data_IF_822564194731
#
_entry.id   IF_822564194731
#
_cell.length_a   1.000
_cell.length_b   1.000
_cell.length_c   1.000
_cell.angle_alpha   90.00
_cell.angle_beta   90.00
_cell.angle_gamma   90.00
#
_symmetry.space_group_name_H-M   'P 1'
#
loop_
_entity.id
_entity.type
_entity.pdbx_description
1 polymer ?
#
# COMPACT_ATOMS: atom_id res chain seq x y z
N UNK A 1 -36.40 19.09 49.90
CA UNK A 1 -37.52 18.61 49.18
C UNK A 1 -36.61 18.46 47.46
N UNK A 2 -36.74 17.93 46.73
CA UNK A 2 -37.56 16.42 46.94
C UNK A 2 -36.91 15.24 46.01
N UNK A 3 -36.85 14.02 46.88
CA UNK A 3 -36.82 12.85 46.95
C UNK A 3 -37.79 12.37 45.60
N UNK A 4 -36.63 11.72 44.63
CA UNK A 4 -36.90 11.02 43.38
C UNK A 4 -36.63 9.38 43.15
N UNK A 5 -36.08 8.75 44.39
CA UNK A 5 -36.52 7.42 44.02
C UNK A 5 -35.11 6.74 43.25
N UNK A 6 -34.27 5.82 44.39
CA UNK A 6 -33.78 4.41 43.57
C UNK A 6 -34.61 3.98 42.79
N UNK A 7 -34.15 3.56 41.51
CA UNK A 7 -34.50 2.40 40.81
C UNK A 7 -33.28 2.14 40.17
N UNK A 8 -32.79 0.49 40.35
CA UNK A 8 -32.11 -0.25 39.57
C UNK A 8 -30.71 0.29 38.72
N UNK A 9 -30.02 0.09 40.38
CA UNK A 9 -28.21 -0.25 39.98
C UNK A 9 -28.94 -2.05 39.04
N UNK A 10 -28.41 -2.46 38.07
CA UNK A 10 -28.16 -3.47 36.86
C UNK A 10 -28.93 -3.43 35.68
N UNK A 11 -28.32 -2.76 35.20
CA UNK A 11 -28.24 -2.82 33.42
C UNK A 11 -26.80 -2.88 33.07
N UNK A 12 -25.91 -2.81 33.49
CA UNK A 12 -24.40 -3.26 32.26
C UNK A 12 -24.10 -4.17 33.01
N UNK A 13 -24.01 -4.97 32.43
CA UNK A 13 -22.79 -5.65 31.71
C UNK A 13 -22.65 -6.24 30.51
N UNK A 14 -23.31 -5.89 29.67
CA UNK A 14 -24.08 -6.58 28.93
C UNK A 14 -23.22 -5.76 27.47
N UNK A 15 -22.45 -4.62 27.57
CA UNK A 15 -22.34 -3.70 26.72
C UNK A 15 -20.88 -3.62 26.71
N UNK A 16 -20.01 -4.20 27.75
CA UNK A 16 -19.16 -4.30 28.08
C UNK A 16 -17.89 -5.46 27.61
N UNK A 17 -18.27 -6.23 26.75
CA UNK A 17 -18.10 -7.37 26.55
C UNK A 17 -18.09 -7.48 24.69
N UNK A 18 -18.33 -6.83 24.09
CA UNK A 18 -18.55 -6.57 22.52
C UNK A 18 -17.05 -5.91 22.01
N UNK A 19 -16.62 -4.75 23.21
CA UNK A 19 -15.42 -4.16 22.97
C UNK A 19 -14.21 -5.26 22.79
N UNK A 20 -13.84 -6.36 23.41
CA UNK A 20 -12.96 -7.42 23.37
C UNK A 20 -12.58 -7.92 22.60
N UNK A 21 -13.09 -7.72 20.97
CA UNK A 21 -12.72 -8.19 19.87
C UNK A 21 -11.91 -7.70 18.97
N UNK A 22 -11.14 -5.99 18.95
CA UNK A 22 -11.10 -5.34 18.31
C UNK A 22 -9.23 -4.75 19.05
N UNK A 23 -8.63 -5.58 19.91
CA UNK A 23 -6.88 -5.53 19.92
C UNK A 23 -6.23 -6.79 19.62
N UNK A 24 -5.47 -6.74 18.29
CA UNK A 24 -4.68 -7.03 18.20
C UNK A 24 -4.38 -7.52 16.52
N UNK A 25 -4.54 -6.64 15.50
CA UNK A 25 -3.76 -6.46 14.25
C UNK A 25 -2.60 -6.17 14.13
N UNK A 26 -1.31 -7.53 14.99
CA UNK A 26 -0.35 -7.93 14.51
C UNK A 26 0.71 -7.00 13.61
N UNK A 27 0.73 -5.70 13.11
CA UNK A 27 1.62 -5.36 12.00
C UNK A 27 2.46 -5.48 12.43
N UNK A 28 2.87 -6.96 11.79
CA UNK A 28 4.50 -7.32 11.76
C UNK A 28 4.86 -6.55 10.41
N UNK A 29 6.04 -5.86 10.75
CA UNK A 29 6.69 -5.15 9.83
C UNK A 29 7.20 -6.21 8.78
N UNK A 30 6.14 -6.16 7.37
CA UNK A 30 6.08 -7.16 6.42
C UNK A 30 8.29 -7.08 6.41
N UNK A 31 8.75 -7.34 6.38
CA UNK A 31 10.09 -7.62 5.61
C UNK A 31 9.61 -7.53 4.14
N UNK A 32 9.94 -6.26 3.83
CA UNK A 32 9.98 -6.46 2.10
C UNK A 32 11.29 -6.97 1.80
N UNK A 33 10.85 -8.60 1.54
CA UNK A 33 12.05 -9.44 0.95
C UNK A 33 11.46 -9.10 -0.38
N UNK A 34 12.63 -8.30 -1.05
CA UNK A 34 12.65 -8.14 -2.38
C UNK A 34 12.43 -9.36 -2.89
N UNK A 35 11.05 -8.91 -3.59
CA UNK A 35 10.67 -10.16 -4.78
C UNK A 35 11.54 -10.27 -5.17
N UNK A 36 12.83 -11.65 -5.67
CA UNK A 36 13.63 -12.28 -6.27
C UNK A 36 12.92 -11.44 -7.70
N UNK A 37 14.08 -10.82 -8.53
CA UNK A 37 13.45 -10.15 -10.23
C UNK A 37 12.50 -11.27 -10.40
N UNK A 38 11.16 -11.42 -10.81
CA UNK A 38 10.51 -12.52 -12.04
C UNK A 38 11.33 -12.76 -12.92
N UNK A 39 11.25 -14.65 -12.86
CA UNK A 39 11.90 -14.97 -13.82
C UNK A 39 11.70 -14.75 -14.86
N UNK A 40 12.49 -13.63 -15.78
CA UNK A 40 12.17 -13.27 -17.23
C UNK A 40 11.27 -13.99 -17.67
N UNK A 41 9.63 -13.36 -17.73
CA UNK A 41 8.98 -14.32 -18.42
C UNK A 41 8.82 -14.63 -20.05
N UNK A 42 10.19 -14.70 -20.28
CA UNK A 42 11.02 -14.98 -21.42
C UNK A 42 11.80 -16.49 -20.77
N UNK A 43 11.21 -17.41 -20.64
CA UNK A 43 11.89 -18.71 -20.96
C UNK A 43 12.81 -18.46 -22.42
N UNK A 44 13.62 -18.56 -22.93
CA UNK A 44 14.59 -18.48 -23.89
C UNK A 44 13.73 -19.10 -25.28
N UNK A 45 12.78 -17.92 -25.60
CA UNK A 45 12.52 -18.03 -27.14
C UNK A 45 12.99 -19.11 -28.07
N UNK A 46 12.77 -20.10 -28.30
CA UNK A 46 13.20 -21.26 -29.05
C UNK A 46 13.92 -20.47 -30.48
N UNK A 47 14.89 -20.38 -30.43
CA UNK A 47 16.09 -20.46 -31.44
C UNK A 47 16.61 -19.06 -31.65
N UNK A 48 17.20 -18.57 -30.75
CA UNK A 48 18.25 -17.55 -30.70
C UNK A 48 19.70 -17.94 -29.76
N UNK A 49 20.18 -17.12 -29.95
CA UNK A 49 21.96 -17.27 -30.06
C UNK A 49 22.25 -17.52 -28.29
N UNK A 50 22.82 -17.84 -27.64
CA UNK A 50 23.46 -17.40 -26.60
C UNK A 50 24.32 -15.99 -26.44
N UNK A 51 24.58 -15.34 -26.91
CA UNK A 51 24.92 -13.94 -27.46
C UNK A 51 24.06 -12.84 -27.04
N UNK A 52 22.96 -13.60 -28.20
CA UNK A 52 21.49 -12.46 -27.97
C UNK A 52 20.80 -12.75 -26.78
N UNK A 53 20.60 -13.99 -26.14
CA UNK A 53 20.54 -14.01 -24.98
C UNK A 53 20.65 -13.43 -23.44
N UNK A 54 22.16 -13.35 -24.01
CA UNK A 54 22.99 -12.15 -22.90
C UNK A 54 22.56 -10.85 -22.83
N UNK A 55 22.69 -10.50 -24.46
CA UNK A 55 22.41 -9.48 -24.50
C UNK A 55 21.07 -8.27 -24.27
N UNK A 56 19.93 -9.62 -24.21
CA UNK A 56 18.31 -9.11 -24.44
C UNK A 56 18.91 -9.17 -22.75
N UNK A 57 19.16 -9.92 -22.00
CA UNK A 57 19.24 -9.97 -20.58
C UNK A 57 19.23 -8.53 -19.89
N UNK A 58 20.81 -8.08 -20.03
CA UNK A 58 21.64 -7.36 -20.27
C UNK A 58 19.99 -5.60 -20.41
N UNK A 59 19.87 -5.88 -21.56
CA UNK A 59 18.56 -4.61 -22.23
C UNK A 59 17.63 -4.86 -20.73
N UNK A 60 16.93 -5.74 -20.57
CA UNK A 60 15.99 -5.61 -19.62
C UNK A 60 16.51 -5.40 -18.31
N UNK A 61 17.69 -5.66 -17.47
CA UNK A 61 18.51 -5.07 -16.44
C UNK A 61 18.32 -3.57 -16.57
N UNK A 62 18.09 -3.10 -17.62
CA UNK A 62 18.17 -1.81 -17.50
C UNK A 62 17.08 -1.01 -17.70
N UNK A 63 16.41 -1.98 -18.31
CA UNK A 63 14.56 -1.17 -18.60
C UNK A 63 14.22 -1.41 -17.02
N UNK A 64 14.01 -2.49 -16.13
CA UNK A 64 13.77 -2.76 -14.67
C UNK A 64 14.75 -2.39 -13.81
N UNK A 65 15.59 -1.34 -14.35
CA UNK A 65 16.52 -0.60 -13.48
C UNK A 65 16.06 0.98 -13.76
N UNK A 66 15.48 1.54 -14.82
CA UNK A 66 15.00 2.94 -15.11
C UNK A 66 13.59 2.70 -14.23
N UNK A 67 12.42 1.71 -14.45
CA UNK A 67 11.09 1.47 -13.64
C UNK A 67 11.05 1.77 -12.87
N UNK A 68 11.97 0.80 -12.12
CA UNK A 68 12.18 1.21 -10.49
C UNK A 68 12.73 2.13 -10.05
N UNK A 69 13.35 2.78 -10.71
CA UNK A 69 14.77 4.14 -10.15
C UNK A 69 13.64 4.89 -10.16
N UNK A 70 12.33 5.03 -11.04
CA UNK A 70 12.02 6.81 -11.45
C UNK A 70 10.06 6.41 -11.68
N UNK A 71 9.68 5.65 -9.73
CA UNK A 71 8.57 5.29 -10.05
C UNK A 71 7.48 6.69 -9.80
N UNK A 72 6.45 6.98 -10.10
CA UNK A 72 5.33 7.96 -9.88
C UNK A 72 4.05 7.62 -9.57
N UNK A 73 4.40 7.61 -7.83
CA UNK A 73 2.75 7.07 -7.65
C UNK A 73 1.69 8.20 -7.69
N UNK A 74 0.26 7.97 -7.91
CA UNK A 74 -0.76 8.76 -7.60
C UNK A 74 -1.09 8.33 -6.25
N UNK A 75 -1.51 9.12 -5.18
CA UNK A 75 -1.95 8.78 -3.63
C UNK A 75 -3.20 8.97 -3.63
N UNK A 76 -4.28 7.76 -3.20
CA UNK A 76 -5.10 7.71 -3.10
C UNK A 76 -5.85 7.63 -1.68
N UNK A 77 -5.77 8.76 -0.99
CA UNK A 77 -6.19 8.48 0.39
C UNK A 77 -7.46 8.48 1.30
N UNK A 78 -8.04 7.43 1.24
CA UNK A 78 -8.93 7.12 1.67
C UNK A 78 -9.74 7.35 3.63
N UNK A 79 -8.68 6.70 3.76
CA UNK A 79 -8.68 6.86 5.94
C UNK A 79 -7.22 7.55 6.04
N UNK A 80 -6.74 6.62 7.23
CA UNK A 80 -5.64 6.94 8.40
C UNK A 80 -4.71 6.53 7.50
N UNK A 81 -4.48 5.81 6.70
CA UNK A 81 -3.16 5.34 5.97
C UNK A 81 -3.16 6.38 4.94
N UNK A 82 -3.69 7.52 4.96
CA UNK A 82 -3.31 8.60 3.92
C UNK A 82 -2.10 9.30 4.85
N UNK A 83 -2.82 9.63 5.93
CA UNK A 83 -1.19 9.92 7.00
C UNK A 83 -0.30 9.56 7.21
N UNK A 84 -0.26 8.53 7.28
CA UNK A 84 1.13 7.36 7.18
C UNK A 84 1.61 8.07 6.13
N UNK A 85 1.08 7.81 5.03
CA UNK A 85 1.86 7.79 3.70
C UNK A 85 2.41 9.64 3.65
N UNK A 86 1.91 10.41 4.09
CA UNK A 86 2.41 12.00 4.29
C UNK A 86 3.19 11.79 5.46
N UNK A 87 3.47 11.22 6.41
CA UNK A 87 4.58 10.82 6.88
C UNK A 87 5.66 9.84 6.03
N UNK A 88 5.51 9.39 5.66
CA UNK A 88 6.08 8.88 4.61
C UNK A 88 6.98 9.50 3.19
N UNK A 89 6.10 10.20 2.74
CA UNK A 89 7.18 11.48 1.72
C UNK A 89 7.66 12.39 2.97
N UNK A 90 7.33 12.35 4.40
CA UNK A 90 8.33 13.61 5.23
C UNK A 90 9.33 13.50 5.03
N UNK A 91 10.72 14.58 5.91
CA UNK A 91 11.92 14.11 5.53
C UNK A 91 12.69 13.23 6.11
N UNK A 92 11.90 12.88 6.95
CA UNK A 92 12.17 11.56 7.59
C UNK A 92 12.57 10.50 6.58
N UNK A 93 11.30 9.76 6.01
CA UNK A 93 11.64 8.85 5.04
C UNK A 93 11.51 9.15 3.62
N UNK A 94 12.00 10.21 3.48
CA UNK A 94 11.76 11.22 2.08
C UNK A 94 11.84 10.15 1.42
N UNK A 95 10.51 9.92 0.25
CA UNK A 95 10.09 9.19 -1.04
C UNK A 95 10.93 9.62 -2.34
N UNK A 96 11.01 11.33 -1.98
CA UNK A 96 11.99 11.84 -3.21
C UNK A 96 13.58 11.06 -3.26
N UNK A 97 13.89 10.50 -2.28
CA UNK A 97 15.20 9.87 -2.52
C UNK A 97 15.10 8.78 -3.24
N UNK A 98 14.16 7.94 -3.79
CA UNK A 98 14.05 6.59 -4.24
C UNK A 98 13.67 6.89 -5.65
N UNK A 99 13.58 8.05 -5.90
CA UNK A 99 12.95 8.73 -7.35
C UNK A 99 11.32 8.90 -7.10
N UNK A 100 10.54 8.87 -6.16
CA UNK A 100 9.13 8.58 -5.87
C UNK A 100 8.48 9.98 -5.86
N UNK A 101 8.16 10.26 -6.83
CA UNK A 101 7.32 11.56 -6.77
C UNK A 101 5.90 11.30 -7.08
N UNK A 102 5.39 11.73 -6.19
CA UNK A 102 3.32 12.00 -6.22
C UNK A 102 3.05 12.67 -7.54
N UNK A 103 2.59 12.17 -7.99
CA UNK A 103 1.67 13.32 -9.64
C UNK A 103 0.21 12.72 -8.54
N UNK A 104 -0.67 14.01 -8.57
CA UNK A 104 -2.16 13.99 -8.56
C UNK A 104 -3.37 13.39 -9.60
N UNK A 105 -2.23 13.17 -11.03
CA UNK A 105 -2.72 12.97 -12.07
C UNK A 105 -2.68 11.67 -12.56
N UNK A 106 -3.95 10.60 -12.76
CA UNK A 106 -3.71 9.16 -13.31
C UNK A 106 -2.95 8.88 -14.39
N UNK A 107 -3.45 9.95 -15.11
CA UNK A 107 -2.69 10.09 -16.78
C UNK A 107 -0.87 9.95 -16.62
N UNK A 108 -0.43 10.53 -15.55
CA UNK A 108 1.07 10.76 -15.72
C UNK A 108 1.67 9.72 -14.65
N UNK A 109 1.34 8.73 -14.27
CA UNK A 109 2.05 7.82 -12.87
C UNK A 109 1.76 6.46 -13.03
N UNK A 110 2.49 6.05 -12.89
CA UNK A 110 2.85 4.80 -13.54
C UNK A 110 2.62 3.52 -12.09
N UNK A 111 1.83 4.01 -10.75
CA UNK A 111 0.96 3.16 -9.81
C UNK A 111 0.39 4.01 -9.31
N UNK A 112 -0.25 3.14 -8.40
CA UNK A 112 -1.76 3.57 -7.49
C UNK A 112 -1.09 3.35 -6.23
N UNK A 113 -1.52 3.75 -5.28
CA UNK A 113 -1.78 3.77 -3.86
C UNK A 113 -2.99 4.02 -3.34
N UNK A 114 -3.52 3.24 -3.09
CA UNK A 114 -4.68 3.28 -2.59
C UNK A 114 -4.48 2.78 -0.91
N UNK A 115 -4.60 3.72 -0.17
CA UNK A 115 -4.00 3.85 1.13
C UNK A 115 -5.44 4.67 2.24
N UNK A 116 -6.09 3.52 2.47
CA UNK A 116 -7.58 3.21 3.64
C UNK A 116 -8.57 2.46 3.18
N UNK A 117 -9.53 2.44 4.01
CA UNK A 117 -10.64 1.50 3.30
C UNK A 117 -11.14 1.96 1.94
N UNK A 118 -11.75 0.95 1.46
CA UNK A 118 -12.40 1.47 0.29
C UNK A 118 -14.08 0.49 0.22
N UNK A 119 -14.53 1.65 -0.12
CA UNK A 119 -15.78 1.48 0.54
C UNK A 119 -16.97 0.85 -0.49
N UNK A 120 -17.71 0.53 -0.58
CA UNK A 120 -19.01 -0.07 -2.19
C UNK A 120 -19.18 0.88 -2.34
N UNK A 121 -19.38 2.20 -1.99
CA UNK A 121 -19.88 3.41 -3.27
C UNK A 121 -18.79 3.82 -3.95
N UNK A 122 -16.88 3.94 -3.39
CA UNK A 122 -16.33 4.65 -3.92
C UNK A 122 -15.32 3.54 -4.70
N UNK A 123 -15.82 2.33 -5.13
CA UNK A 123 -15.32 1.46 -5.93
C UNK A 123 -15.52 1.76 -6.98
N UNK A 124 -16.81 2.22 -8.02
CA UNK A 124 -17.07 2.68 -9.18
C UNK A 124 -16.00 3.80 -9.43
N UNK A 125 -15.31 4.47 -8.57
CA UNK A 125 -14.53 5.47 -9.16
C UNK A 125 -13.10 5.19 -8.87
N UNK A 126 -12.64 3.95 -8.23
CA UNK A 126 -11.20 3.61 -8.29
C UNK A 126 -10.97 2.67 -9.56
N UNK A 127 -12.01 1.93 -10.68
CA UNK A 127 -11.82 0.95 -11.35
C UNK A 127 -11.65 2.28 -13.10
#
# INVERSE_FOLDING_TARGET
>A
MSLITRATANRLPHLLFAQRALSSSSATPTTYVRPSPPPSTSGPPPGISKTAEYVISKVDDLLNWARRGSIWPMTFGLACCAVEMMHTGASRYDFDRFGVIFRPSPRQSDCMIVAGTLTNKMAPALR
#
